data_IF_250991055585
#
_entry.id   IF_250991055585
#
_cell.length_a   1.000
_cell.length_b   1.000
_cell.length_c   1.000
_cell.angle_alpha   90.00
_cell.angle_beta   90.00
_cell.angle_gamma   90.00
#
_symmetry.space_group_name_H-M   'P 1'
#
loop_
_entity.id
_entity.type
_entity.pdbx_description
1 polymer ?
#
# COMPACT_ATOMS: atom_id res chain seq x y z
N UNK A 1 -39.48 6.15 -18.55
CA UNK A 1 -38.27 6.82 -18.35
C UNK A 1 -37.99 6.29 -17.02
N UNK A 2 -38.29 5.73 -15.59
CA UNK A 2 -37.79 4.91 -14.24
C UNK A 2 -36.97 3.81 -14.68
N UNK A 3 -37.26 3.81 -15.87
CA UNK A 3 -35.88 2.47 -16.31
C UNK A 3 -34.56 2.84 -16.97
N UNK A 4 -34.20 4.11 -17.35
CA UNK A 4 -32.87 4.56 -17.73
C UNK A 4 -32.45 5.18 -16.31
N UNK A 5 -33.54 5.85 -15.76
CA UNK A 5 -32.59 7.11 -14.59
C UNK A 5 -32.15 5.80 -13.40
N UNK A 6 -32.83 4.42 -13.41
CA UNK A 6 -31.87 3.25 -12.98
C UNK A 6 -30.69 3.18 -12.94
N UNK A 7 -30.50 3.01 -14.48
CA UNK A 7 -29.41 2.63 -15.14
C UNK A 7 -27.87 3.42 -15.18
N UNK A 8 -27.98 4.67 -15.69
CA UNK A 8 -27.84 5.76 -15.91
C UNK A 8 -27.35 6.66 -14.44
N UNK A 9 -26.15 7.34 -14.15
CA UNK A 9 -26.45 8.80 -12.94
C UNK A 9 -27.02 9.71 -13.43
N UNK A 10 -27.72 10.46 -12.64
CA UNK A 10 -28.26 11.45 -12.91
C UNK A 10 -27.27 12.49 -14.06
N UNK A 11 -26.32 12.61 -13.93
CA UNK A 11 -25.13 13.51 -14.61
C UNK A 11 -25.12 12.90 -16.25
N UNK A 12 -25.08 11.59 -16.32
CA UNK A 12 -25.02 11.16 -17.65
C UNK A 12 -26.61 11.01 -18.55
N UNK A 13 -27.24 10.70 -17.39
CA UNK A 13 -29.00 10.75 -17.98
C UNK A 13 -29.17 12.32 -18.62
N UNK A 14 -29.12 12.95 -17.82
CA UNK A 14 -29.35 14.99 -18.46
C UNK A 14 -28.59 15.15 -19.55
N UNK A 15 -27.18 14.90 -19.49
CA UNK A 15 -26.65 14.91 -20.50
C UNK A 15 -26.99 13.69 -21.84
N UNK A 16 -27.43 12.45 -21.79
CA UNK A 16 -28.05 12.08 -22.82
C UNK A 16 -29.12 12.81 -23.02
N UNK A 17 -30.30 12.76 -22.55
CA UNK A 17 -31.24 13.54 -22.61
C UNK A 17 -31.23 14.76 -23.65
N UNK A 18 -30.19 16.05 -23.23
CA UNK A 18 -30.21 16.52 -23.78
C UNK A 18 -29.55 16.83 -24.90
N UNK A 19 -28.52 15.06 -25.73
CA UNK A 19 -28.06 15.31 -26.64
C UNK A 19 -29.06 14.57 -27.51
N UNK A 20 -30.12 13.72 -26.92
CA UNK A 20 -30.61 12.65 -28.25
C UNK A 20 -32.29 12.98 -27.75
N UNK A 21 -33.02 14.14 -27.67
CA UNK A 21 -34.17 14.33 -26.79
C UNK A 21 -35.53 13.62 -27.72
N UNK A 22 -35.42 13.80 -28.80
CA UNK A 22 -36.42 12.35 -29.95
C UNK A 22 -36.18 11.21 -29.82
N UNK A 23 -35.09 10.59 -29.30
CA UNK A 23 -34.64 9.18 -28.88
C UNK A 23 -35.79 9.04 -27.67
N UNK A 24 -35.62 9.99 -26.15
CA UNK A 24 -36.44 10.20 -25.35
C UNK A 24 -37.94 10.53 -25.07
N UNK A 25 -38.25 11.25 -25.99
CA UNK A 25 -40.05 11.39 -26.49
C UNK A 25 -40.56 10.15 -27.15
N UNK A 26 -39.47 9.37 -28.01
CA UNK A 26 -40.60 8.32 -28.24
C UNK A 26 -40.15 6.98 -27.23
N UNK A 27 -39.26 7.51 -26.69
CA UNK A 27 -39.20 6.11 -25.34
C UNK A 27 -40.20 6.81 -24.23
N UNK A 28 -40.58 7.48 -24.04
CA UNK A 28 -42.27 8.14 -23.55
C UNK A 28 -43.48 8.03 -23.84
N UNK A 29 -43.36 8.05 -25.41
CA UNK A 29 -44.52 7.45 -25.98
C UNK A 29 -44.87 6.03 -26.36
N UNK A 30 -43.84 5.47 -25.52
CA UNK A 30 -43.95 4.21 -25.85
C UNK A 30 -44.06 3.26 -27.58
N UNK A 31 -43.21 4.33 -28.37
CA UNK A 31 -43.27 3.38 -29.41
C UNK A 31 -41.31 2.91 -30.29
N UNK A 32 -40.84 3.04 -28.67
CA UNK A 32 -39.53 1.83 -29.23
C UNK A 32 -39.60 0.37 -28.74
N UNK A 33 -39.45 -0.26 -30.05
CA UNK A 33 -39.31 -1.51 -29.22
C UNK A 33 -38.02 -1.76 -28.01
N UNK A 34 -38.51 -3.32 -27.46
CA UNK A 34 -37.36 -3.41 -26.34
C UNK A 34 -35.77 -3.99 -26.71
N UNK A 35 -35.23 -4.21 -28.20
CA UNK A 35 -34.34 -4.36 -28.94
C UNK A 35 -33.57 -3.43 -29.57
N UNK A 36 -34.55 -1.88 -29.76
CA UNK A 36 -34.22 -0.76 -30.34
C UNK A 36 -33.54 -0.04 -28.72
N UNK A 37 -34.27 -0.32 -27.87
CA UNK A 37 -34.10 0.45 -26.53
C UNK A 37 -32.31 0.05 -26.15
N UNK A 38 -32.56 -1.69 -25.80
CA UNK A 38 -31.41 -2.32 -25.48
C UNK A 38 -30.28 -1.96 -26.11
N UNK A 39 -30.40 -2.13 -28.09
CA UNK A 39 -29.28 -1.44 -28.52
C UNK A 39 -28.93 0.27 -28.25
N UNK A 40 -29.66 0.88 -27.77
CA UNK A 40 -29.58 2.42 -27.54
C UNK A 40 -28.73 2.31 -26.39
N UNK A 41 -29.26 1.88 -25.32
CA UNK A 41 -28.19 1.91 -24.09
C UNK A 41 -26.96 1.14 -24.40
N UNK A 42 -27.01 -0.30 -24.93
CA UNK A 42 -25.45 -0.80 -25.17
C UNK A 42 -24.61 0.16 -25.67
N UNK A 43 -24.94 1.04 -26.95
CA UNK A 43 -24.14 1.73 -27.99
C UNK A 43 -23.49 3.46 -26.73
N UNK A 44 -24.53 3.62 -25.72
CA UNK A 44 -24.29 4.77 -24.97
C UNK A 44 -23.30 3.43 -23.67
N UNK A 45 -23.29 2.70 -23.06
CA UNK A 45 -22.70 2.03 -22.24
C UNK A 45 -21.12 2.27 -23.31
N UNK A 46 -21.12 1.75 -24.33
CA UNK A 46 -19.85 1.60 -24.75
C UNK A 46 -19.24 2.84 -25.35
N UNK A 47 -19.90 3.74 -25.75
CA UNK A 47 -19.66 5.51 -25.94
C UNK A 47 -18.72 5.71 -23.92
N UNK A 48 -19.74 5.94 -23.26
CA UNK A 48 -18.94 6.09 -22.18
C UNK A 48 -17.91 5.47 -21.54
N UNK A 49 -17.86 4.06 -21.64
CA UNK A 49 -16.45 3.05 -21.23
C UNK A 49 -15.26 3.06 -21.81
N UNK A 50 -15.09 3.56 -23.73
CA UNK A 50 -14.22 3.84 -24.70
C UNK A 50 -13.95 4.85 -24.69
N UNK A 51 -14.66 5.97 -23.83
CA UNK A 51 -14.39 7.22 -24.00
C UNK A 51 -12.86 7.29 -23.19
N UNK A 52 -11.87 8.02 -23.55
CA UNK A 52 -10.78 8.67 -23.46
C UNK A 52 -10.61 9.57 -21.24
N UNK A 53 -11.87 9.89 -20.98
CA UNK A 53 -12.42 10.53 -20.07
C UNK A 53 -12.53 9.34 -19.16
N UNK A 54 -13.34 7.95 -19.50
CA UNK A 54 -13.29 6.76 -18.54
C UNK A 54 -11.79 5.87 -18.30
N UNK A 55 -10.97 5.96 -18.99
CA UNK A 55 -9.29 5.70 -19.28
C UNK A 55 -9.78 3.90 -19.00
N UNK A 56 -11.10 3.16 -20.41
CA UNK A 56 -10.55 1.74 -20.29
C UNK A 56 -10.57 1.55 -21.88
N UNK A 57 -10.18 0.25 -21.85
CA UNK A 57 -10.09 -0.35 -23.55
C UNK A 57 -11.44 -1.25 -22.81
N UNK A 58 -12.50 -1.39 -24.19
CA UNK A 58 -13.13 -2.30 -24.08
C UNK A 58 -13.20 -3.04 -25.24
N UNK A 59 -12.72 -4.26 -25.24
CA UNK A 59 -13.13 -6.04 -25.63
C UNK A 59 -14.23 -6.43 -25.71
N UNK A 60 -14.79 -7.51 -26.27
CA UNK A 60 -15.78 -8.46 -26.28
C UNK A 60 -15.30 -10.01 -26.56
N UNK A 61 -16.06 -10.95 -26.00
CA UNK A 61 -15.74 -12.37 -26.60
C UNK A 61 -17.21 -12.79 -26.04
N UNK A 62 -17.32 -14.28 -27.15
CA UNK A 62 -18.66 -14.87 -26.73
C UNK A 62 -18.47 -15.78 -25.44
N UNK A 63 -19.23 -16.20 -25.05
CA UNK A 63 -19.09 -17.34 -24.42
C UNK A 63 -18.55 -18.53 -24.62
N UNK A 64 -18.59 -19.48 -23.47
CA UNK A 64 -17.92 -21.01 -24.30
C UNK A 64 -18.99 -21.37 -24.48
N UNK A 65 -19.94 -21.12 -24.41
CA UNK A 65 -21.79 -22.15 -25.11
C UNK A 65 -22.03 -20.89 -26.30
N UNK A 66 -21.57 -20.01 -26.35
CA UNK A 66 -22.25 -19.19 -27.27
C UNK A 66 -23.16 -18.01 -27.24
N UNK A 67 -23.97 -18.68 -25.90
CA UNK A 67 -25.20 -18.03 -25.68
C UNK A 67 -25.17 -16.27 -24.98
N UNK A 68 -23.80 -15.89 -24.92
CA UNK A 68 -23.75 -15.00 -24.18
C UNK A 68 -22.46 -13.97 -24.89
N UNK A 69 -22.57 -12.50 -24.44
CA UNK A 69 -21.30 -11.90 -25.24
C UNK A 69 -20.80 -11.18 -23.93
N UNK A 70 -19.84 -11.50 -23.48
CA UNK A 70 -18.96 -11.13 -22.09
C UNK A 70 -18.21 -9.88 -22.73
N UNK A 71 -18.47 -8.74 -22.38
CA UNK A 71 -17.85 -7.51 -22.08
C UNK A 71 -16.72 -7.28 -21.59
N UNK A 72 -15.08 -7.48 -22.37
CA UNK A 72 -14.02 -7.44 -21.21
C UNK A 72 -13.92 -5.95 -21.33
N UNK A 73 -13.53 -5.46 -19.86
CA UNK A 73 -12.73 -4.19 -19.28
C UNK A 73 -11.49 -4.40 -18.91
N UNK A 74 -10.92 -3.50 -19.30
CA UNK A 74 -9.08 -3.33 -18.80
C UNK A 74 -8.98 -1.67 -18.78
N UNK A 75 -8.50 -1.79 -17.92
CA UNK A 75 -7.42 0.11 -17.89
C UNK A 75 -6.46 0.05 -18.88
N UNK A 76 -6.72 1.58 -19.58
CA UNK A 76 -5.90 1.24 -21.06
C UNK A 76 -4.17 1.13 -20.38
N UNK A 77 -3.60 1.76 -19.79
CA UNK A 77 -2.12 1.70 -19.19
C UNK A 77 -2.19 1.48 -17.71
N UNK A 78 -0.99 1.55 -17.53
CA UNK A 78 -0.29 1.90 -15.75
C UNK A 78 -1.05 3.30 -15.32
N UNK A 79 -0.44 4.44 -16.10
CA UNK A 79 -0.53 5.11 -16.15
C UNK A 79 -2.07 6.06 -15.52
N UNK A 80 -2.33 5.10 -16.50
CA UNK A 80 -4.31 5.61 -16.21
C UNK A 80 -4.86 4.75 -14.79
N UNK A 81 -3.99 3.96 -13.75
CA UNK A 81 -4.30 3.56 -12.80
C UNK A 81 -3.97 4.83 -11.69
N UNK A 82 -2.99 5.04 -11.91
CA UNK A 82 -2.54 6.51 -11.39
C UNK A 82 -3.44 7.39 -11.25
N UNK A 83 -3.69 7.81 -12.47
CA UNK A 83 -4.61 9.48 -12.86
C UNK A 83 -5.91 9.10 -12.09
N UNK A 84 -6.24 7.80 -12.25
CA UNK A 84 -7.80 7.21 -11.74
C UNK A 84 -7.79 6.90 -10.02
N UNK A 85 -6.69 7.08 -9.10
CA UNK A 85 -6.98 6.70 -7.79
C UNK A 85 -6.32 7.94 -7.48
N UNK A 86 -5.75 8.84 -7.95
CA UNK A 86 -5.99 10.34 -7.76
C UNK A 86 -7.14 11.09 -7.64
N UNK A 87 -7.44 11.09 -9.10
CA UNK A 87 -8.73 11.70 -8.96
C UNK A 87 -10.42 11.13 -8.48
N UNK A 88 -9.61 9.61 -7.91
CA UNK A 88 -10.79 9.16 -6.75
C UNK A 88 -10.55 9.46 -5.64
N UNK A 89 -9.16 10.04 -5.26
CA UNK A 89 -8.59 9.69 -3.66
C UNK A 89 -8.50 8.38 -3.07
N UNK A 90 -8.37 7.53 -4.09
CA UNK A 90 -8.34 5.91 -3.51
C UNK A 90 -7.72 5.74 -2.07
N UNK A 91 -8.01 5.56 -1.32
CA UNK A 91 -7.53 4.85 -0.02
C UNK A 91 -6.66 4.15 -0.41
N UNK A 92 -4.82 4.57 -0.30
CA UNK A 92 -3.80 3.79 -0.17
C UNK A 92 -2.88 3.67 1.05
N UNK A 93 -2.30 2.33 1.46
CA UNK A 93 -1.77 2.05 2.39
C UNK A 93 -0.76 2.57 2.34
N UNK A 94 0.17 3.22 3.38
CA UNK A 94 1.70 3.93 3.40
C UNK A 94 2.81 3.09 3.21
N UNK A 95 3.31 2.82 2.93
CA UNK A 95 4.74 2.07 2.35
C UNK A 95 5.40 1.55 3.98
N UNK A 96 5.79 0.68 4.56
CA UNK A 96 6.48 0.57 5.57
C UNK A 96 7.53 1.36 5.73
N UNK A 97 8.34 1.01 4.40
CA UNK A 97 9.63 1.79 4.55
C UNK A 97 9.74 3.17 4.47
N UNK A 98 8.36 3.71 4.42
CA UNK A 98 8.33 5.49 4.17
C UNK A 98 8.42 5.91 5.82
N UNK A 99 7.78 5.38 6.53
CA UNK A 99 7.53 5.36 8.00
C UNK A 99 9.32 5.61 8.70
N UNK A 100 9.87 4.84 7.97
CA UNK A 100 11.81 5.01 8.34
C UNK A 100 12.15 6.06 8.01
N UNK A 101 11.74 6.63 6.57
CA UNK A 101 12.06 8.14 5.96
C UNK A 101 11.33 9.21 6.74
N UNK A 102 10.65 9.14 7.18
CA UNK A 102 9.79 10.44 7.88
C UNK A 102 10.28 10.05 9.59
N UNK A 103 11.19 9.10 10.30
CA UNK A 103 11.35 9.24 11.44
C UNK A 103 10.17 8.96 12.27
N UNK A 104 8.94 8.03 11.80
CA UNK A 104 7.93 7.35 12.28
C UNK A 104 7.92 5.90 12.49
N UNK A 105 7.29 4.90 13.19
CA UNK A 105 7.44 3.97 13.37
C UNK A 105 5.74 3.28 12.79
N UNK A 106 6.00 2.42 12.05
CA UNK A 106 4.67 2.01 11.39
C UNK A 106 3.63 1.41 13.04
N UNK A 107 2.29 1.73 12.69
CA UNK A 107 1.51 1.43 13.79
C UNK A 107 1.09 0.31 13.61
N UNK A 108 1.14 0.08 15.22
CA UNK A 108 1.11 -1.76 15.73
C UNK A 108 -0.29 -2.07 16.69
N UNK A 109 -0.94 -2.87 15.89
CA UNK A 109 -1.96 -3.53 16.70
C UNK A 109 -1.27 -3.66 18.74
N UNK A 110 -2.16 -3.07 19.51
CA UNK A 110 -2.31 -3.50 20.59
C UNK A 110 -1.60 -4.87 21.36
N UNK A 111 -0.80 -6.25 21.42
CA UNK A 111 -0.44 -6.95 22.03
C UNK A 111 -1.71 -7.73 22.94
N UNK A 112 -1.75 -8.94 22.46
CA UNK A 112 -3.07 -9.38 22.69
C UNK A 112 -2.56 -10.31 24.34
N UNK A 113 -3.61 -10.56 24.75
CA UNK A 113 -3.35 -11.18 26.16
C UNK A 113 -2.36 -12.66 25.99
N UNK A 114 -2.82 -13.43 25.18
CA UNK A 114 -2.13 -14.45 25.00
C UNK A 114 -0.73 -14.01 24.45
N UNK A 115 -0.26 -13.16 23.55
CA UNK A 115 1.21 -12.45 22.98
C UNK A 115 1.71 -12.35 24.56
N UNK A 116 1.08 -11.50 25.04
CA UNK A 116 1.72 -10.81 26.34
C UNK A 116 1.83 -12.18 27.54
N UNK A 117 1.47 -13.25 27.55
CA UNK A 117 1.62 -14.46 28.40
C UNK A 117 2.73 -15.53 27.44
N UNK A 118 3.51 -15.17 26.24
CA UNK A 118 3.87 -15.91 25.49
C UNK A 118 3.45 -17.52 25.22
N UNK A 119 2.10 -17.29 24.95
CA UNK A 119 0.83 -18.62 24.58
C UNK A 119 0.80 -18.06 23.10
N UNK A 120 1.12 -17.18 22.52
CA UNK A 120 1.20 -16.40 21.19
C UNK A 120 2.52 -16.48 20.83
N UNK A 121 3.57 -16.61 19.94
CA UNK A 121 4.59 -16.00 19.60
C UNK A 121 4.70 -15.55 18.59
N UNK A 122 3.34 -15.03 17.84
CA UNK A 122 3.11 -14.10 16.47
C UNK A 122 4.07 -13.04 16.99
N UNK A 123 4.82 -12.06 15.76
CA UNK A 123 4.61 -10.84 16.28
C UNK A 123 3.61 -9.88 16.30
N UNK A 124 4.03 -8.47 17.06
CA UNK A 124 2.78 -7.47 16.82
C UNK A 124 2.77 -6.82 15.26
N UNK A 125 1.61 -7.52 14.71
CA UNK A 125 1.07 -6.74 13.61
C UNK A 125 1.15 -5.18 13.06
N UNK A 126 2.08 -5.12 12.38
CA UNK A 126 1.88 -3.82 11.92
C UNK A 126 0.98 -3.44 10.71
N UNK A 127 0.32 -1.98 10.94
CA UNK A 127 -1.12 -1.51 10.41
C UNK A 127 -0.61 0.02 9.90
N UNK A 128 -0.24 -0.03 8.58
CA UNK A 128 0.19 1.03 7.65
C UNK A 128 -1.21 1.79 7.61
N UNK A 129 -0.60 2.94 8.25
CA UNK A 129 -2.20 4.09 7.81
C UNK A 129 -2.59 4.33 6.35
N UNK A 130 -3.96 4.13 6.53
CA UNK A 130 -4.60 4.56 4.60
C UNK A 130 -4.62 6.16 4.95
N UNK A 131 -3.90 6.47 3.24
CA UNK A 131 -4.21 8.17 3.44
C UNK A 131 -4.96 8.08 1.87
N UNK A 132 -5.27 9.16 1.39
CA UNK A 132 -6.24 9.08 0.02
C UNK A 132 -4.40 9.45 -1.00
N UNK A 133 -4.58 8.48 -1.99
CA UNK A 133 -3.71 8.35 -2.73
C UNK A 133 -3.68 10.10 -3.41
N UNK A 134 -2.87 10.32 -3.73
CA UNK A 134 -1.88 11.63 -4.30
C UNK A 134 -0.51 11.59 -4.96
N UNK A 135 -0.37 11.34 -6.35
CA UNK A 135 0.31 11.47 -6.82
C UNK A 135 1.63 12.67 -7.25
N UNK A 136 1.20 13.83 -6.37
CA UNK A 136 2.02 14.53 -6.35
C UNK A 136 3.28 14.71 -5.06
N UNK A 137 2.16 14.42 -4.34
CA UNK A 137 2.73 14.01 -2.86
C UNK A 137 3.61 12.68 -2.77
N UNK A 138 3.09 11.72 -3.41
CA UNK A 138 4.39 10.89 -3.81
C UNK A 138 6.25 11.10 -4.48
N UNK A 139 5.64 11.88 -5.36
CA UNK A 139 6.72 13.04 -6.11
C UNK A 139 7.47 13.63 -4.78
N UNK A 140 6.84 14.87 -4.43
CA UNK A 140 7.40 15.48 -3.32
C UNK A 140 8.12 14.89 -2.02
N UNK A 141 7.64 13.71 -1.74
CA UNK A 141 8.11 12.90 -0.38
C UNK A 141 9.59 12.34 -1.14
N UNK A 142 9.60 12.15 -2.36
CA UNK A 142 11.11 11.57 -2.76
C UNK A 142 12.14 12.94 -2.61
N UNK A 143 11.72 13.98 -3.56
CA UNK A 143 12.32 15.03 -3.52
C UNK A 143 13.11 15.65 -2.01
N UNK A 144 12.28 15.28 -1.01
CA UNK A 144 12.74 15.64 0.25
C UNK A 144 13.42 14.91 0.72
N UNK A 145 13.45 13.34 0.50
CA UNK A 145 14.08 12.36 1.01
C UNK A 145 15.36 12.70 0.59
N UNK A 146 15.76 12.94 -0.69
CA UNK A 146 16.83 13.25 -1.30
C UNK A 146 17.82 14.92 -0.61
N UNK A 147 16.45 15.42 -1.03
CA UNK A 147 17.28 16.88 0.29
C UNK A 147 17.61 16.98 1.49
N UNK A 148 17.21 15.73 2.45
CA UNK A 148 16.94 15.58 3.89
C UNK A 148 18.62 14.52 3.47
N UNK A 149 18.84 13.94 2.74
CA UNK A 149 20.09 13.21 2.57
C UNK A 149 21.10 14.40 2.03
N UNK A 150 21.42 15.03 1.44
CA UNK A 150 21.99 15.79 0.91
C UNK A 150 22.44 17.01 2.10
N UNK A 151 21.20 17.55 3.14
CA UNK A 151 21.32 18.29 4.01
C UNK A 151 22.31 17.78 5.48
N UNK A 152 21.77 15.77 5.68
CA UNK A 152 22.53 15.51 6.23
C UNK A 152 24.04 14.98 5.82
N UNK A 153 24.46 15.22 4.85
CA UNK A 153 26.01 15.16 4.11
C UNK A 153 26.57 16.12 4.80
N UNK A 154 26.09 17.54 4.32
CA UNK A 154 26.80 18.46 4.61
C UNK A 154 27.15 18.91 6.47
N UNK A 155 25.92 18.39 6.97
CA UNK A 155 25.76 18.61 8.63
C UNK A 155 26.78 17.69 9.27
N UNK A 156 26.74 16.47 8.53
CA UNK A 156 27.62 15.33 9.03
C UNK A 156 29.55 15.98 8.69
N UNK A 157 29.95 16.45 7.44
CA UNK A 157 31.02 16.80 7.04
C UNK A 157 31.28 18.61 7.71
N UNK A 158 30.53 19.16 8.12
CA UNK A 158 30.70 20.26 9.08
C UNK A 158 31.09 19.75 10.53
N UNK A 159 30.23 18.47 11.04
CA UNK A 159 30.48 18.37 12.34
C UNK A 159 31.99 17.68 12.66
N UNK A 160 32.33 16.90 11.55
CA UNK A 160 33.77 16.25 11.36
C UNK A 160 35.04 17.09 11.14
N UNK A 161 34.64 18.05 10.26
CA UNK A 161 35.43 19.48 10.39
C UNK A 161 35.44 20.71 11.64
N UNK A 162 34.83 20.71 12.44
CA UNK A 162 34.31 21.43 13.40
C UNK A 162 35.09 20.73 14.57
N UNK A 163 34.72 19.15 14.95
CA UNK A 163 34.78 18.82 16.35
C UNK A 163 36.35 19.20 16.98
N UNK A 164 37.07 19.75 16.38
CA UNK A 164 38.26 19.73 17.08
C UNK A 164 38.06 21.51 17.81
N UNK A 165 36.88 22.20 17.65
CA UNK A 165 37.83 23.79 17.26
C UNK A 165 36.55 24.29 17.87
N UNK A 166 35.26 23.60 18.40
CA UNK A 166 34.50 24.48 19.65
C UNK A 166 32.93 23.35 19.56
N UNK A 167 33.26 22.58 20.96
CA UNK A 167 32.18 21.35 20.96
C UNK A 167 31.08 21.74 21.24
N UNK A 168 30.58 22.79 21.62
CA UNK A 168 29.23 23.65 22.23
C UNK A 168 28.50 23.78 21.08
N UNK A 169 28.91 25.04 20.04
CA UNK A 169 27.66 25.04 18.74
C UNK A 169 27.14 23.74 18.05
N UNK A 170 28.34 22.58 18.39
CA UNK A 170 28.34 21.40 17.28
C UNK A 170 27.70 20.61 18.11
N UNK A 171 27.40 20.57 19.49
CA UNK A 171 26.68 19.74 20.12
C UNK A 171 24.78 20.24 19.90
N UNK A 172 25.27 21.67 19.95
CA UNK A 172 23.65 22.36 19.75
C UNK A 172 22.81 22.21 18.59
N UNK A 173 24.18 21.79 17.64
CA UNK A 173 23.56 21.85 15.95
C UNK A 173 22.83 20.23 16.16
N UNK A 174 24.21 19.37 16.76
CA UNK A 174 23.55 18.15 16.98
C UNK A 174 22.47 17.74 17.66
N UNK A 175 22.01 17.83 18.40
CA UNK A 175 20.85 18.34 19.47
C UNK A 175 19.30 18.70 18.15
N UNK A 176 19.81 19.80 17.87
CA UNK A 176 18.52 20.37 17.04
C UNK A 176 17.99 19.58 15.63
N UNK A 177 18.98 19.11 15.19
CA UNK A 177 18.53 18.06 13.81
C UNK A 177 18.14 16.65 14.04
N UNK A 178 19.42 16.23 14.99
CA UNK A 178 18.58 14.53 15.58
C UNK A 178 17.33 14.61 16.59
N UNK A 179 16.68 15.83 17.09
CA UNK A 179 15.49 15.83 17.32
C UNK A 179 14.37 15.94 16.54
N UNK A 180 14.64 16.58 15.10
CA UNK A 180 13.90 16.49 14.24
C UNK A 180 13.68 14.71 13.76
N UNK A 181 12.40 14.42 13.56
CA UNK A 181 12.46 13.00 13.51
C UNK A 181 12.74 12.40 12.14
N UNK A 182 11.85 13.48 11.13
CA UNK A 182 12.40 13.17 9.60
C UNK A 182 14.47 13.62 9.00
N UNK A 183 14.73 14.33 10.00
CA UNK A 183 16.04 14.45 9.74
C UNK A 183 17.16 13.44 10.64
N UNK A 184 16.29 13.00 11.90
CA UNK A 184 16.69 11.85 12.27
C UNK A 184 17.35 10.51 11.44
N UNK A 185 16.62 10.27 11.10
CA UNK A 185 16.59 9.25 10.37
C UNK A 185 17.96 9.39 8.91
N UNK A 186 17.90 10.62 8.01
CA UNK A 186 18.81 10.99 7.28
C UNK A 186 20.35 10.99 7.92
N UNK A 187 19.97 11.60 9.17
CA UNK A 187 21.75 11.69 9.41
C UNK A 187 22.43 10.60 9.89
N UNK A 188 21.56 9.54 10.53
CA UNK A 188 22.17 8.35 11.16
C UNK A 188 22.31 7.38 10.19
N UNK A 189 21.86 7.40 9.26
CA UNK A 189 22.18 6.52 7.55
C UNK A 189 23.32 7.30 6.93
N UNK A 190 23.67 8.58 6.90
CA UNK A 190 24.24 9.18 6.19
C UNK A 190 25.84 8.88 7.36
N UNK A 191 25.69 9.02 8.54
CA UNK A 191 27.02 8.81 9.18
C UNK A 191 27.14 7.20 9.40
N UNK A 192 26.17 6.69 9.44
CA UNK A 192 27.16 5.06 9.35
C UNK A 192 27.48 5.01 7.94
N UNK A 193 27.01 5.40 6.76
CA UNK A 193 27.83 5.38 5.07
C UNK A 193 29.23 5.76 5.50
N UNK A 194 29.31 6.89 6.08
CA UNK A 194 30.87 7.82 5.80
C UNK A 194 31.57 7.02 7.00
N UNK A 195 30.98 6.39 8.12
CA UNK A 195 32.02 5.68 8.81
C UNK A 195 32.32 4.28 8.30
N UNK A 196 31.45 3.73 7.48
CA UNK A 196 32.05 2.35 6.64
C UNK A 196 32.96 2.92 5.41
N UNK A 197 32.93 4.06 5.04
CA UNK A 197 33.51 4.28 3.97
C UNK A 197 34.81 4.71 4.34
N UNK A 198 35.03 5.46 5.50
CA UNK A 198 36.15 5.60 6.03
C UNK A 198 37.21 4.36 6.66
N UNK A 199 36.37 3.69 7.21
CA UNK A 199 36.85 2.64 7.82
C UNK A 199 37.64 1.66 6.20
N UNK A 200 36.95 1.89 4.57
CA UNK A 200 37.44 0.84 3.74
C UNK A 200 38.39 1.31 3.14
N UNK A 201 38.65 3.13 3.73
CA UNK A 201 39.78 3.86 2.91
C UNK A 201 40.54 3.22 4.04
N UNK A 202 40.60 3.14 4.97
CA UNK A 202 41.61 2.98 6.52
C UNK A 202 41.78 3.99 6.71
N UNK A 203 41.32 5.12 7.10
CA UNK A 203 41.01 6.79 7.31
C UNK A 203 40.99 6.38 8.82
N UNK A 204 41.80 6.01 9.62
CA UNK A 204 41.99 6.21 10.75
C UNK A 204 41.51 7.04 11.89
N UNK A 205 42.14 8.21 11.39
CA UNK A 205 41.76 9.92 12.07
C UNK A 205 40.31 9.94 11.57
N UNK A 206 39.50 9.95 10.65
CA UNK A 206 38.51 9.66 10.18
C UNK A 206 37.10 9.22 10.59
N UNK A 207 37.61 7.80 10.30
CA UNK A 207 36.88 7.38 11.38
C UNK A 207 36.29 7.14 13.04
N UNK A 208 38.28 7.74 13.37
CA UNK A 208 38.13 8.01 14.98
C UNK A 208 36.82 9.18 15.56
N UNK A 209 37.11 10.57 14.64
CA UNK A 209 36.20 11.18 15.21
C UNK A 209 34.98 11.35 14.27
N UNK A 210 34.37 10.63 13.20
CA UNK A 210 33.23 9.57 12.47
C UNK A 210 32.10 9.40 13.73
N UNK A 211 33.18 8.23 14.49
CA UNK A 211 33.12 7.59 15.30
C UNK A 211 32.62 8.42 16.90
N UNK A 212 32.96 9.72 17.30
CA UNK A 212 32.31 10.39 18.35
C UNK A 212 31.36 11.13 17.84
N UNK A 213 31.10 11.78 16.80
CA UNK A 213 29.82 12.26 16.20
C UNK A 213 28.92 11.13 16.27
N UNK A 214 29.19 10.45 16.22
CA UNK A 214 28.10 8.80 15.67
C UNK A 214 27.49 8.36 17.24
N UNK A 215 28.43 8.53 18.29
CA UNK A 215 27.85 8.09 19.38
C UNK A 215 27.62 9.26 20.14
N UNK A 216 28.27 10.49 20.12
CA UNK A 216 27.14 11.58 20.65
C UNK A 216 25.45 11.50 19.86
N UNK A 217 25.89 11.59 18.61
CA UNK A 217 23.71 11.52 17.62
C UNK A 217 23.21 10.39 18.72
N UNK A 218 23.69 9.42 19.13
CA UNK A 218 23.20 8.06 19.15
C UNK A 218 22.25 8.26 21.03
N UNK A 219 23.65 8.84 21.24
CA UNK A 219 23.44 8.96 23.10
C UNK A 219 22.01 10.35 23.20
N UNK A 220 22.04 10.95 22.08
CA UNK A 220 21.13 12.17 21.97
C UNK A 220 19.75 11.49 21.76
N UNK A 221 19.17 10.67 20.69
CA UNK A 221 18.31 9.55 20.42
C UNK A 221 17.79 9.04 21.76
N UNK A 222 19.05 8.10 22.19
CA UNK A 222 18.57 7.11 23.11
C UNK A 222 17.74 8.50 24.60
N UNK A 223 18.74 9.41 24.37
CA UNK A 223 17.68 9.92 26.04
C UNK A 223 16.33 10.76 25.87
N UNK A 224 15.83 10.87 24.43
CA UNK A 224 14.13 10.97 24.21
C UNK A 224 14.06 9.88 24.21
N UNK A 225 13.96 8.53 23.32
CA UNK A 225 13.18 7.59 22.75
C UNK A 225 13.32 6.45 24.01
N UNK A 226 12.60 6.51 25.09
CA UNK A 226 13.15 4.92 26.09
C UNK A 226 13.30 3.75 25.56
N UNK A 227 12.30 3.86 24.12
CA UNK A 227 12.06 2.64 23.66
C UNK A 227 13.32 1.98 23.02
N UNK A 228 14.31 2.96 22.31
CA UNK A 228 15.99 2.81 21.75
C UNK A 228 17.02 2.87 22.71
N UNK A 229 16.73 2.89 24.29
CA UNK A 229 17.14 2.49 25.33
C UNK A 229 18.31 1.40 25.16
N UNK A 230 19.32 0.99 24.74
CA UNK A 230 20.20 0.50 25.13
C UNK A 230 20.54 0.01 26.49
N UNK A 231 19.68 -1.06 27.19
CA UNK A 231 20.22 -1.92 28.95
C UNK A 231 22.22 -1.79 28.36
N UNK A 232 22.51 -0.70 29.26
CA UNK A 232 23.89 -0.29 29.33
C UNK A 232 24.68 -1.10 29.89
N UNK A 233 23.99 -2.87 30.35
CA UNK A 233 24.51 -3.40 31.47
C UNK A 233 26.21 -3.71 30.49
N UNK A 234 27.08 -3.40 31.22
CA UNK A 234 28.33 -4.01 31.25
C UNK A 234 28.91 -4.19 29.86
N UNK A 235 28.70 -3.97 28.59
CA UNK A 235 28.83 -3.83 27.35
C UNK A 235 30.11 -2.79 27.07
N UNK A 236 31.28 -2.95 27.06
CA UNK A 236 32.44 -2.39 26.30
C UNK A 236 31.68 -0.73 25.54
N UNK A 237 32.59 0.72 25.48
CA UNK A 237 32.18 1.22 24.47
C UNK A 237 32.03 0.96 23.05
N UNK A 238 32.97 -0.24 22.89
CA UNK A 238 33.31 -0.67 21.48
C UNK A 238 32.12 -1.55 21.15
N UNK A 239 31.45 -2.79 22.01
CA UNK A 239 30.50 -3.65 21.93
C UNK A 239 29.33 -2.66 21.81
N UNK A 240 29.18 -1.57 22.59
CA UNK A 240 27.96 -0.39 22.87
C UNK A 240 27.76 0.21 20.80
N UNK A 241 29.08 0.78 20.76
CA UNK A 241 28.99 0.94 19.19
C UNK A 241 28.67 0.43 17.80
N UNK A 242 29.05 -0.93 17.88
CA UNK A 242 28.84 -2.00 17.36
C UNK A 242 27.21 -2.29 17.01
N UNK A 243 26.60 -2.42 18.54
CA UNK A 243 25.19 -2.47 18.03
C UNK A 243 24.41 -1.36 18.07
N UNK A 244 24.85 -0.27 18.19
CA UNK A 244 24.78 1.18 17.23
C UNK A 244 24.41 1.02 15.99
N UNK A 245 25.80 0.68 15.54
CA UNK A 245 25.91 0.36 14.10
C UNK A 245 25.51 -0.45 13.02
N UNK A 246 24.97 -1.37 13.57
CA UNK A 246 23.71 -2.90 13.56
C UNK A 246 22.75 -2.33 13.66
N UNK A 247 22.09 -1.42 14.07
CA UNK A 247 20.74 -1.32 14.64
C UNK A 247 20.37 0.29 13.34
N UNK A 248 21.40 0.87 12.88
CA UNK A 248 21.40 1.31 12.02
C UNK A 248 21.97 1.40 10.62
N UNK A 249 22.19 0.04 10.48
CA UNK A 249 22.67 -0.77 9.14
C UNK A 249 21.52 -1.86 8.50
N UNK A 250 21.34 -1.44 7.34
CA UNK A 250 20.40 -2.34 6.86
C UNK A 250 21.38 -4.07 7.00
N UNK A 251 19.66 -4.83 7.52
CA UNK A 251 18.43 -4.81 7.49
C UNK A 251 16.96 -3.93 7.79
N UNK A 252 18.10 -3.73 9.13
CA UNK A 252 17.24 -2.98 10.28
C UNK A 252 17.30 -1.38 9.98
N UNK A 253 17.62 -0.53 8.93
CA UNK A 253 17.35 0.24 8.70
C UNK A 253 17.74 0.89 7.49
N UNK A 254 17.18 1.39 6.84
CA UNK A 254 17.74 1.53 5.00
C UNK A 254 18.96 1.62 4.68
N UNK A 255 19.61 1.99 3.61
CA UNK A 255 20.87 2.58 3.38
C UNK A 255 20.37 3.61 2.55
N UNK A 256 21.03 4.79 2.62
CA UNK A 256 21.23 5.82 1.45
C UNK A 256 20.18 5.37 0.55
N UNK A 257 20.51 4.69 -0.18
CA UNK A 257 19.79 4.49 -1.63
C UNK A 257 18.61 4.01 -1.54
N UNK A 258 18.32 3.39 -0.79
CA UNK A 258 16.95 2.61 -0.48
C UNK A 258 16.30 3.78 -0.07
N UNK A 259 16.59 5.03 0.91
CA UNK A 259 16.10 5.86 1.90
C UNK A 259 15.44 6.71 0.97
N UNK A 260 16.53 7.36 -0.62
CA UNK A 260 16.16 8.20 -1.26
C UNK A 260 14.85 7.53 -2.50
N UNK A 261 15.17 6.56 -2.85
CA UNK A 261 14.48 5.48 -3.69
C UNK A 261 12.94 4.74 -3.10
N UNK A 262 12.73 5.32 -1.53
CA UNK A 262 11.67 4.74 -0.97
C UNK A 262 10.44 5.55 -1.57
N UNK A 263 9.57 4.69 -1.91
CA UNK A 263 7.95 5.15 -2.52
C UNK A 263 7.42 5.66 -0.97
N UNK A 264 6.48 6.47 -1.23
CA UNK A 264 5.69 6.47 0.16
C UNK A 264 4.11 5.84 0.18
N UNK A 265 3.60 4.95 -1.36
CA UNK A 265 2.66 4.25 -1.26
C UNK A 265 3.41 3.16 -1.84
N UNK A 266 2.19 1.64 -1.07
CA UNK A 266 2.71 0.39 -1.86
C UNK A 266 2.21 0.63 -2.91
N UNK A 267 2.54 -0.14 -3.96
CA UNK A 267 2.14 -0.27 -5.31
C UNK A 267 0.63 -1.36 -5.27
N UNK A 268 0.10 -1.05 -6.43
CA UNK A 268 -1.49 -1.29 -6.21
C UNK A 268 -1.56 -2.67 -6.28
N UNK A 269 -2.04 -3.49 -5.94
CA UNK A 269 -2.42 -4.39 -6.51
C UNK A 269 -3.57 -5.34 -7.49
N UNK A 270 -4.07 -6.46 -7.90
CA UNK A 270 -4.78 -6.37 -9.11
C UNK A 270 -6.33 -6.06 -8.35
N UNK A 271 -6.39 -6.17 -7.11
CA UNK A 271 -7.90 -6.12 -6.31
C UNK A 271 -8.09 -4.71 -6.10
N UNK A 272 -6.90 -4.05 -5.95
CA UNK A 272 -6.94 -2.55 -6.26
C UNK A 272 -7.50 -1.93 -7.52
N UNK A 273 -6.70 -2.20 -8.39
CA UNK A 273 -7.50 -1.99 -10.18
C UNK A 273 -8.57 -2.72 -10.13
N UNK A 274 -9.72 -3.77 -9.90
CA UNK A 274 -10.55 -4.11 -10.24
C UNK A 274 -11.72 -3.03 -9.21
N UNK A 275 -11.17 -2.58 -7.90
CA UNK A 275 -12.02 -1.55 -7.26
C UNK A 275 -11.86 0.18 -7.56
N UNK A 276 -10.99 0.16 -8.59
CA UNK A 276 -10.89 1.68 -9.23
C UNK A 276 -11.54 1.03 -10.19
N UNK A 277 -11.44 0.11 -11.31
CA UNK A 277 -12.80 -0.10 -12.44
C UNK A 277 -13.68 -0.08 -12.00
N UNK A 278 -14.43 -0.98 -11.18
CA UNK A 278 -15.48 -0.72 -10.30
C UNK A 278 -16.31 0.30 -9.97
N UNK A 279 -15.41 1.44 -9.20
CA UNK A 279 -15.48 2.81 -8.67
C UNK A 279 -16.12 4.00 -9.60
N UNK A 280 -15.08 3.34 -10.59
CA UNK A 280 -15.03 4.38 -12.01
C UNK A 280 -16.40 3.76 -12.33
N UNK A 281 -16.90 2.98 -13.02
CA UNK A 281 -17.70 2.64 -13.59
C UNK A 281 -19.05 3.02 -13.02
N UNK A 282 -18.98 2.57 -11.74
CA UNK A 282 -20.02 3.25 -10.67
C UNK A 282 -20.12 4.95 -10.76
N UNK A 283 -19.50 5.46 -11.14
CA UNK A 283 -19.94 6.95 -11.20
C UNK A 283 -20.28 7.53 -12.88
N UNK A 284 -20.83 6.58 -13.52
CA UNK A 284 -21.54 6.75 -14.80
C UNK A 284 -22.60 5.81 -14.93
N UNK A 285 -22.68 4.59 -14.68
CA UNK A 285 -23.34 3.67 -14.51
C UNK A 285 -23.87 2.62 -13.28
N UNK A 286 -25.13 2.16 -13.14
CA UNK A 286 -25.31 1.58 -12.05
C UNK A 286 -25.78 0.22 -12.71
N UNK A 287 -24.43 -0.63 -11.83
CA UNK A 287 -24.86 -2.26 -12.39
C UNK A 287 -25.54 -3.03 -12.00
N UNK A 288 -26.47 -2.45 -10.74
CA UNK A 288 -27.67 -3.18 -10.11
C UNK A 288 -28.81 -2.68 -10.28
N UNK A 289 -28.65 -1.61 -11.85
CA UNK A 289 -29.88 -1.26 -12.45
C UNK A 289 -29.70 -1.77 -13.63
N UNK A 290 -28.68 -2.12 -14.33
CA UNK A 290 -28.50 -2.90 -15.71
C UNK A 290 -29.01 -4.69 -15.69
N UNK A 291 -28.63 -4.99 -14.28
CA UNK A 291 -29.25 -6.25 -13.98
C UNK A 291 -30.47 -6.27 -13.96
N UNK A 292 -31.07 -5.47 -12.62
CA UNK A 292 -32.36 -5.45 -12.77
C UNK A 292 -33.34 -5.49 -14.05
N UNK A 293 -32.99 -4.29 -14.74
CA UNK A 293 -33.81 -3.86 -15.99
C UNK A 293 -33.44 -4.83 -17.20
N UNK A 294 -32.35 -5.93 -16.75
CA UNK A 294 -32.26 -7.19 -18.11
C UNK A 294 -31.16 -7.04 -18.89
N UNK A 295 -30.50 -5.74 -18.96
CA UNK A 295 -29.72 -5.34 -19.98
C UNK A 295 -27.92 -5.93 -19.91
N UNK A 296 -28.19 -6.57 -18.65
CA UNK A 296 -27.09 -7.47 -18.37
C UNK A 296 -27.34 -8.69 -18.16
N UNK A 297 -26.95 -9.73 -17.67
CA UNK A 297 -26.85 -11.16 -17.05
C UNK A 297 -26.13 -10.71 -15.80
N UNK A 298 -24.75 -10.62 -15.90
CA UNK A 298 -24.41 -10.47 -14.35
C UNK A 298 -22.67 -9.85 -14.45
N UNK A 299 -21.94 -9.12 -13.71
CA UNK A 299 -20.64 -8.67 -14.07
C UNK A 299 -19.55 -8.88 -12.50
N UNK A 300 -19.24 -9.45 -13.31
CA UNK A 300 -17.62 -10.21 -12.37
C UNK A 300 -16.31 -10.10 -12.80
N UNK A 301 -15.31 -9.90 -11.49
CA UNK A 301 -14.08 -9.78 -12.14
C UNK A 301 -13.53 -11.33 -12.49
N UNK A 302 -12.37 -11.18 -13.57
CA UNK A 302 -12.08 -12.64 -14.02
C UNK A 302 -11.14 -12.97 -13.41
N UNK A 303 -11.25 -14.40 -13.65
CA UNK A 303 -10.00 -15.06 -12.28
C UNK A 303 -8.09 -15.14 -13.14
N UNK A 304 -7.29 -14.69 -12.25
CA UNK A 304 -5.78 -15.41 -12.75
C UNK A 304 -5.74 -16.75 -12.18
N UNK A 305 -6.01 -17.61 -13.47
CA UNK A 305 -5.85 -19.05 -13.53
C UNK A 305 -4.56 -19.33 -13.03
N UNK A 306 -3.50 -18.80 -12.48
CA UNK A 306 -2.41 -19.15 -12.23
C UNK A 306 -2.41 -19.22 -10.68
N UNK A 307 -3.02 -17.94 -10.15
CA UNK A 307 -2.71 -17.79 -8.92
C UNK A 307 -3.82 -18.48 -8.27
N UNK A 308 -4.80 -18.77 -8.54
CA UNK A 308 -6.13 -19.78 -8.71
C UNK A 308 -5.56 -21.03 -8.53
N UNK A 309 -5.17 -21.69 -9.17
CA UNK A 309 -4.48 -23.26 -9.44
C UNK A 309 -3.48 -23.28 -7.97
N UNK A 310 -2.84 -21.95 -7.42
CA UNK A 310 -1.59 -22.02 -6.59
C UNK A 310 -2.32 -21.65 -5.03
N UNK A 311 -3.43 -21.22 -5.13
CA UNK A 311 -4.48 -21.47 -3.95
C UNK A 311 -5.22 -22.71 -3.92
N UNK A 312 -5.63 -23.20 -5.06
CA UNK A 312 -6.50 -24.84 -5.31
C UNK A 312 -5.40 -25.60 -5.00
N UNK A 313 -4.37 -25.70 -5.31
CA UNK A 313 -3.52 -26.71 -4.79
C UNK A 313 -2.47 -26.66 -3.55
N UNK A 314 -2.32 -25.42 -3.13
CA UNK A 314 -1.86 -25.36 -1.48
C UNK A 314 -2.73 -25.18 -0.33
N UNK A 315 -4.07 -24.42 -0.58
CA UNK A 315 -4.73 -24.02 0.50
C UNK A 315 -6.30 -24.46 -0.23
N UNK A 316 -6.82 -25.09 -0.42
CA UNK A 316 -8.01 -25.27 -1.37
C UNK A 316 -7.77 -26.99 -1.39
N UNK A 317 -6.56 -27.78 -1.00
CA UNK A 317 -6.46 -28.99 -1.34
C UNK A 317 -7.02 -30.08 -0.33
N UNK A 318 -7.89 -30.94 -0.66
CA UNK A 318 -8.50 -32.01 0.08
C UNK A 318 -7.21 -33.47 0.37
N UNK A 319 -6.10 -33.18 0.12
CA UNK A 319 -5.59 -34.05 0.96
C UNK A 319 -5.69 -34.33 2.02
N UNK A 320 -5.44 -35.96 2.38
CA UNK A 320 -5.49 -36.00 3.76
C UNK A 320 -4.28 -35.25 5.04
N UNK A 321 -3.57 -34.97 4.16
CA UNK A 321 -2.39 -34.29 5.07
C UNK A 321 -2.94 -32.70 5.65
N UNK A 322 -3.74 -32.23 4.47
CA UNK A 322 -3.99 -30.54 4.20
C UNK A 322 -5.42 -30.43 5.23
N UNK A 323 -6.24 -31.65 5.26
CA UNK A 323 -7.34 -31.43 6.44
C UNK A 323 -7.42 -32.28 7.67
N UNK A 324 -6.26 -32.85 8.03
CA UNK A 324 -5.80 -32.75 9.23
C UNK A 324 -4.83 -31.86 9.99
N UNK A 325 -4.52 -30.71 8.73
CA UNK A 325 -3.30 -29.75 9.46
C UNK A 325 -4.54 -28.87 10.14
N UNK A 326 -3.89 -28.76 11.11
CA UNK A 326 -4.77 -27.74 12.63
C UNK A 326 -4.89 -26.34 11.62
N UNK A 327 -5.96 -25.02 11.53
CA UNK A 327 -5.85 -24.43 10.66
C UNK A 327 -5.46 -23.36 11.01
N UNK A 328 -4.36 -22.53 10.14
CA UNK A 328 -3.15 -21.69 10.23
C UNK A 328 -3.26 -20.18 9.88
N UNK A 329 -2.75 -19.42 10.59
CA UNK A 329 -2.61 -18.19 9.55
C UNK A 329 -2.37 -18.17 8.58
N UNK A 330 -1.48 -18.65 8.20
CA UNK A 330 -0.20 -19.00 7.08
C UNK A 330 -0.83 -18.76 5.35
N UNK A 331 -2.00 -18.96 5.26
CA UNK A 331 -3.08 -18.76 3.84
C UNK A 331 -3.99 -17.54 4.19
N UNK A 332 -4.28 -17.23 5.50
CA UNK A 332 -5.45 -15.64 5.79
C UNK A 332 -4.90 -14.78 4.62
N UNK A 333 -3.28 -14.42 4.36
CA UNK A 333 -3.04 -13.41 3.57
C UNK A 333 -2.95 -13.79 2.30
N UNK A 334 -3.07 -14.87 1.83
CA UNK A 334 -2.93 -15.36 0.36
C UNK A 334 -4.25 -14.78 -0.13
N UNK A 335 -5.56 -15.09 0.68
CA UNK A 335 -6.87 -15.77 0.66
C UNK A 335 -7.04 -13.74 0.85
N UNK A 336 -7.27 -13.05 1.63
CA UNK A 336 -7.24 -11.64 1.27
C UNK A 336 -6.68 -10.69 0.40
N UNK A 337 -5.03 -11.16 -0.27
CA UNK A 337 -4.91 -10.75 -1.39
C UNK A 337 -5.43 -11.07 -2.50
N UNK A 338 -6.01 -11.84 -2.57
CA UNK A 338 -6.44 -12.61 -4.02
C UNK A 338 -8.40 -12.35 -4.14
N UNK A 339 -8.70 -12.44 -2.57
CA UNK A 339 -10.68 -12.30 -2.77
C UNK A 339 -10.94 -11.21 -1.97
N UNK A 340 -9.75 -10.45 -1.54
CA UNK A 340 -10.10 -8.77 -0.93
C UNK A 340 -10.22 -9.59 0.75
N UNK A 341 -10.77 -8.19 1.31
CA UNK A 341 -10.42 -8.06 2.78
C UNK A 341 -11.96 -9.15 3.18
N UNK A 342 -13.00 -8.83 2.91
CA UNK A 342 -13.85 -9.35 3.57
C UNK A 342 -14.05 -11.20 3.78
N UNK A 343 -13.73 -11.62 2.27
CA UNK A 343 -12.98 -13.14 2.21
C UNK A 343 -12.36 -13.58 2.92
N UNK A 344 -11.26 -12.71 2.70
CA UNK A 344 -9.98 -12.88 3.51
C UNK A 344 -10.38 -13.33 5.38
N UNK A 345 -11.33 -11.75 5.72
CA UNK A 345 -11.67 -12.03 6.90
C UNK A 345 -13.09 -13.32 7.39
N UNK A 346 -13.52 -12.89 6.68
CA UNK A 346 -14.49 -15.17 7.05
C UNK A 346 -13.58 -16.08 7.24
N UNK A 347 -12.54 -16.01 6.55
CA UNK A 347 -11.40 -17.50 6.55
C UNK A 347 -10.88 -17.14 7.81
N UNK A 348 -10.33 -16.14 8.13
CA UNK A 348 -9.54 -15.59 9.41
C UNK A 348 -10.32 -15.74 10.49
N UNK A 349 -11.75 -15.56 10.66
CA UNK A 349 -12.88 -15.75 11.41
C UNK A 349 -13.50 -17.33 11.93
N UNK A 350 -13.31 -17.71 10.54
CA UNK A 350 -13.64 -19.48 10.51
C UNK A 350 -12.82 -20.45 11.19
N UNK A 351 -11.36 -19.96 10.89
CA UNK A 351 -10.27 -20.47 11.41
C UNK A 351 -9.90 -20.33 12.68
N UNK A 352 -10.20 -19.41 13.45
CA UNK A 352 -10.27 -18.88 14.67
C UNK A 352 -11.59 -19.85 15.38
N UNK A 353 -12.55 -20.05 15.19
CA UNK A 353 -14.00 -20.64 15.58
C UNK A 353 -13.14 -22.18 15.91
N UNK A 354 -13.12 -22.66 14.72
CA UNK A 354 -12.47 -24.10 14.71
C UNK A 354 -11.29 -24.22 15.57
N UNK A 355 -10.35 -23.43 15.78
CA UNK A 355 -9.13 -23.66 16.73
C UNK A 355 -9.91 -23.51 18.03
N UNK A 356 -11.36 -22.66 18.66
CA UNK A 356 -11.92 -22.94 19.92
C UNK A 356 -12.55 -23.86 19.96
N UNK A 357 -13.28 -24.57 18.85
CA UNK A 357 -14.15 -25.16 18.96
C UNK A 357 -13.07 -27.22 19.37
N UNK A 358 -11.79 -26.87 19.08
CA UNK A 358 -11.02 -28.13 19.28
C UNK A 358 -11.06 -28.37 20.79
N UNK A 359 -10.93 -27.44 21.61
CA UNK A 359 -10.40 -27.70 23.03
C UNK A 359 -11.75 -28.30 23.14
N UNK A 360 -13.04 -27.95 23.18
CA UNK A 360 -14.19 -28.93 23.91
C UNK A 360 -14.57 -30.45 22.80
N UNK A 361 -14.02 -30.06 21.67
CA UNK A 361 -14.33 -31.41 20.87
C UNK A 361 -13.14 -32.52 21.52
N UNK A 362 -11.91 -32.41 22.23
CA UNK A 362 -11.40 -33.37 22.48
C UNK A 362 -11.55 -33.66 24.07
#
# INVERSE_FOLDING_TARGET
>A
MATMEAVFTTRVFDDWFARDPDFFSKVHEGQITQSELTTKVWDKIIDILSSESCGMTVGWKPSIDGMSILLMLKLADEGTVLKLADRMRYMMPVRKKAYQVTGFECPRLPMTLLQRLGFDKHEQVEVPAYLAFDHDRGKCFKELAAQRIKTARGLVNKWRAGWSAAPSELIESMHRFTRMADMRSALMIVLVEQLKLAEEKNDNAGSGILGQVFDKCCAIVESRDKDLKYEAGMKSDLELRRSRLDMWSPPKFLSVEEYQNTELWEEFTELDVLRLIRKRIGTFITIEGLQQKGFIDDFFPVHHMASMGSLATTWGSLSPSQILRLPGDSFTDHVRDYFGEEVGFFFHWLTYITRHLAVPGV
#
